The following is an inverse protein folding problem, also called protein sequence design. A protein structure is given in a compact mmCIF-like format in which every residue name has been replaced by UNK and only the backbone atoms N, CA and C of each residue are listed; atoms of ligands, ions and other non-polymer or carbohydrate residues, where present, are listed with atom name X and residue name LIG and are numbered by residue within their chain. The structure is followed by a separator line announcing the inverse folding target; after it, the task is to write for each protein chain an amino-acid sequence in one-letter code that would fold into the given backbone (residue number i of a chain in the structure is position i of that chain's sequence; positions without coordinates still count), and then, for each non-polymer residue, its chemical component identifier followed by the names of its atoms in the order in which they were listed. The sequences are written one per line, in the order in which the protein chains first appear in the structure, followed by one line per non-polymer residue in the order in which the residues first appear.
data_IF_444823120984
#
_entry.id   IF_444823120984
#
_cell.length_a   1.000
_cell.length_b   1.000
_cell.length_c   1.000
_cell.angle_alpha   90.00
_cell.angle_beta   90.00
_cell.angle_gamma   90.00
#
_symmetry.space_group_name_H-M   'P 1'
#
loop_
_entity.id
_entity.type
_entity.pdbx_description
1 polymer ?
#
# COMPACT_ATOMS: atom_id res chain seq x y z
N UNK A 1 -11.93 8.63 -15.12
CA UNK A 1 -10.94 7.69 -15.43
C UNK A 1 -9.41 7.90 -15.13
N UNK A 2 -9.03 7.72 -13.69
CA UNK A 2 -7.73 7.69 -13.43
C UNK A 2 -6.82 6.78 -13.94
N UNK A 3 -5.92 6.77 -14.83
CA UNK A 3 -5.02 5.67 -15.19
C UNK A 3 -3.77 5.76 -14.63
N UNK A 4 -3.50 4.66 -13.89
CA UNK A 4 -2.57 4.49 -12.68
C UNK A 4 -1.54 3.59 -13.10
N UNK A 5 -0.38 3.68 -13.25
CA UNK A 5 0.63 2.78 -13.45
C UNK A 5 1.92 1.89 -13.01
N UNK A 6 0.92 0.83 -12.39
CA UNK A 6 2.19 -0.21 -11.18
C UNK A 6 3.36 -0.34 -11.78
N UNK A 7 4.07 -0.02 -10.92
CA UNK A 7 5.72 -0.21 -11.47
C UNK A 7 6.69 -1.18 -10.52
N UNK A 8 6.07 -1.36 -9.09
CA UNK A 8 6.39 -2.26 -8.44
C UNK A 8 5.41 -3.28 -7.49
N UNK A 9 5.71 -4.53 -7.08
CA UNK A 9 5.24 -5.12 -6.23
C UNK A 9 5.73 -5.15 -5.20
N UNK A 10 4.76 -5.46 -3.82
CA UNK A 10 4.66 -5.16 -2.15
C UNK A 10 3.57 -5.89 -1.73
N UNK A 11 4.17 -6.08 -0.23
CA UNK A 11 3.12 -6.55 0.68
C UNK A 11 2.83 -5.84 1.55
N UNK A 12 1.50 -5.46 1.92
CA UNK A 12 0.68 -5.07 2.84
C UNK A 12 0.28 -5.75 3.79
N UNK A 13 0.79 -5.98 4.95
CA UNK A 13 0.92 -7.39 6.04
C UNK A 13 0.75 -8.35 5.30
N UNK A 14 -0.09 -8.77 5.21
CA UNK A 14 0.06 -10.65 4.32
C UNK A 14 -0.29 -10.39 3.17
N UNK A 15 -1.32 -9.18 2.77
CA UNK A 15 -2.03 -9.46 1.21
C UNK A 15 -0.35 -8.92 0.36
N UNK A 16 -0.27 -9.49 -1.01
CA UNK A 16 0.63 -8.96 -2.32
C UNK A 16 -0.19 -7.47 -2.73
N UNK A 17 0.66 -6.60 -2.75
CA UNK A 17 0.00 -5.31 -3.87
C UNK A 17 1.04 -5.15 -4.82
N UNK A 18 0.28 -4.20 -5.95
CA UNK A 18 0.98 -3.46 -6.86
C UNK A 18 1.33 -2.00 -6.05
N UNK A 19 1.98 -1.75 -6.57
CA UNK A 19 2.47 -0.02 -5.80
C UNK A 19 3.22 0.41 -7.13
N UNK A 20 2.56 2.08 -7.32
CA UNK A 20 2.43 3.50 -8.56
C UNK A 20 4.09 3.74 -8.21
N UNK A 21 3.92 4.66 -7.05
CA UNK A 21 5.19 5.30 -6.77
C UNK A 21 5.88 4.93 -5.52
N UNK A 22 6.74 4.50 -5.79
CA UNK A 22 7.70 3.76 -4.86
C UNK A 22 8.98 4.54 -3.97
N UNK A 23 9.22 5.34 -5.08
CA UNK A 23 10.68 6.43 -4.50
C UNK A 23 10.04 7.26 -4.09
N UNK A 24 8.86 7.76 -3.92
CA UNK A 24 8.21 9.14 -3.18
C UNK A 24 7.80 8.72 -1.63
N UNK A 25 8.20 8.03 -0.48
CA UNK A 25 7.68 7.62 0.70
C UNK A 25 6.90 9.05 1.35
N UNK A 26 7.04 10.31 0.71
CA UNK A 26 5.87 11.60 1.47
C UNK A 26 3.99 11.03 0.90
N UNK A 27 3.95 10.89 -0.80
CA UNK A 27 3.24 10.08 -1.35
C UNK A 27 2.85 8.59 -0.56
N UNK A 28 1.50 8.48 0.20
CA UNK A 28 1.42 6.95 -0.13
C UNK A 28 1.04 6.39 -1.18
N UNK A 29 1.97 5.52 -1.37
CA UNK A 29 1.98 4.92 -2.39
C UNK A 29 0.66 3.85 -2.93
N UNK A 30 0.23 4.09 -4.11
CA UNK A 30 -1.09 3.93 -4.69
C UNK A 30 -1.17 2.70 -4.91
N UNK A 31 -1.78 1.62 -3.79
CA UNK A 31 -2.29 0.30 -3.60
C UNK A 31 -3.13 -0.61 -4.65
N UNK A 32 -2.85 -0.87 -5.86
CA UNK A 32 -3.97 -1.91 -6.47
C UNK A 32 -3.56 -3.34 -5.48
N UNK A 33 -4.96 -3.85 -4.86
CA UNK A 33 -5.04 -5.39 -4.43
C UNK A 33 -4.77 -6.20 -5.96
N UNK A 34 -4.27 -7.07 -5.71
CA UNK A 34 -4.23 -8.09 -6.54
C UNK A 34 -4.62 -9.29 -7.01
N UNK A 35 -5.42 -9.41 -5.54
CA UNK A 35 -6.36 -10.88 -5.37
C UNK A 35 -7.66 -9.81 -5.01
N UNK A 36 -9.10 -10.00 -5.21
CA UNK A 36 -10.23 -10.27 -4.98
C UNK A 36 -10.65 -9.59 -3.73
N UNK A 37 -9.13 -9.36 -2.44
CA UNK A 37 -9.55 -9.78 -1.26
C UNK A 37 -9.54 -8.21 -0.25
N UNK A 38 -10.23 -7.45 -1.43
CA UNK A 38 -10.41 -6.56 -0.67
C UNK A 38 -11.27 -6.34 0.57
N UNK A 39 -12.02 -7.17 1.19
CA UNK A 39 -11.99 -6.97 2.91
C UNK A 39 -11.16 -7.21 3.58
N UNK A 40 -9.83 -8.22 3.29
CA UNK A 40 -9.24 -8.38 3.76
C UNK A 40 -7.79 -7.48 4.06
N UNK A 41 -8.38 -6.65 2.83
CA UNK A 41 -7.23 -4.69 2.82
C UNK A 41 -8.13 -4.60 3.68
N UNK A 42 -9.38 -4.47 4.09
CA UNK A 42 -10.02 -3.20 4.34
C UNK A 42 -9.56 -3.54 6.29
N UNK A 43 -9.75 -5.23 6.39
CA UNK A 43 -9.38 -5.02 8.07
C UNK A 43 -7.73 -4.93 7.90
N UNK A 44 -6.79 -5.22 7.40
CA UNK A 44 -5.95 -4.73 7.60
C UNK A 44 -5.76 -3.58 7.51
N UNK A 45 -6.43 -2.54 6.92
CA UNK A 45 -6.37 -0.98 6.79
C UNK A 45 -6.49 -0.95 8.52
N UNK A 46 -7.85 -1.01 8.52
CA UNK A 46 -8.69 -1.06 10.47
C UNK A 46 -7.39 -0.87 11.01
N UNK A 47 -6.72 -2.36 11.19
CA UNK A 47 -5.72 -3.01 11.79
C UNK A 47 -4.79 -1.55 12.01
N UNK A 48 -4.03 -1.18 10.96
CA UNK A 48 -3.23 -0.70 10.96
C UNK A 48 -3.34 0.71 11.77
N UNK A 49 -4.47 1.07 10.85
CA UNK A 49 -5.57 2.66 11.87
C UNK A 49 -5.08 2.78 13.06
N UNK A 50 -5.74 1.40 13.78
CA UNK A 50 -5.69 1.60 15.27
C UNK A 50 -4.18 1.28 16.33
N UNK A 51 -3.73 0.85 15.43
CA UNK A 51 -1.62 0.27 15.42
C UNK A 51 -1.25 2.02 15.06
N UNK A 52 -1.43 2.92 14.14
CA UNK A 52 -0.96 4.05 14.43
C UNK A 52 -1.55 4.89 15.24
N UNK A 53 -2.98 5.20 15.86
CA UNK A 53 -3.16 5.65 16.53
C UNK A 53 -2.64 5.55 17.97
N UNK A 54 -2.46 4.28 17.99
CA UNK A 54 -2.35 3.78 19.67
C UNK A 54 -0.83 4.31 19.60
N UNK A 55 -0.09 4.04 18.46
CA UNK A 55 1.44 4.55 18.41
C UNK A 55 1.40 6.14 18.74
N UNK A 56 0.83 6.58 18.01
CA UNK A 56 0.62 8.43 18.39
C UNK A 56 0.33 8.73 19.30
N UNK A 57 -0.51 8.24 20.30
CA UNK A 57 -1.14 8.51 21.29
C UNK A 57 0.40 8.49 22.29
N UNK A 58 1.22 7.03 22.14
CA UNK A 58 2.25 7.33 22.71
C UNK A 58 3.46 8.07 22.70
N UNK A 59 3.75 8.11 21.54
CA UNK A 59 4.89 9.15 20.94
C UNK A 59 5.16 10.52 20.51
N UNK A 60 3.68 10.63 20.13
CA UNK A 60 3.55 11.61 19.42
C UNK A 60 3.64 11.76 17.72
N UNK A 61 3.87 10.98 17.27
CA UNK A 61 4.68 10.47 15.93
C UNK A 61 3.36 9.12 15.58
N UNK A 62 2.74 8.94 14.18
CA UNK A 62 2.05 8.49 13.66
C UNK A 62 2.96 7.54 13.26
N UNK A 63 2.60 6.37 13.36
CA UNK A 63 2.96 4.51 12.82
C UNK A 63 3.29 4.95 11.54
N UNK A 64 4.51 4.82 10.45
CA UNK A 64 4.91 4.49 9.02
C UNK A 64 4.32 3.58 8.90
N UNK A 65 3.10 3.60 7.78
CA UNK A 65 2.48 2.86 6.87
C UNK A 65 3.60 1.72 6.51
N UNK A 66 3.27 0.39 7.29
CA UNK A 66 4.51 -1.02 7.08
C UNK A 66 4.06 -1.49 5.34
N UNK A 67 4.42 -1.02 4.72
CA UNK A 67 4.10 -1.80 3.31
C UNK A 67 6.03 -2.04 3.21
N UNK A 68 5.84 -3.44 2.94
CA UNK A 68 7.56 -3.87 2.19
C UNK A 68 6.98 -3.87 0.36
N UNK A 69 8.13 -3.00 0.02
CA UNK A 69 8.37 -3.07 -1.47
C UNK A 69 9.46 -4.02 -1.53
N UNK A 70 9.04 -4.60 -2.25
CA UNK A 70 10.04 -5.30 -3.35
C UNK A 70 11.05 -4.11 -4.51
N UNK A 71 12.33 -3.73 -4.16
CA UNK A 71 12.88 -2.90 -4.76
C UNK A 71 13.24 -3.40 -6.57
N UNK A 72 12.55 -4.98 -6.82
CA UNK A 72 12.87 -5.19 -8.34
C UNK A 72 11.75 -4.51 -8.72
N UNK A 73 11.66 -3.73 -10.50
CA UNK A 73 10.46 -3.07 -10.91
C UNK A 73 9.87 -4.37 -11.66
N UNK A 74 8.65 -4.34 -11.45
CA UNK A 74 7.75 -5.47 -12.24
C UNK A 74 8.22 -5.65 -13.97
N UNK A 75 8.79 -6.56 -14.66
CA UNK A 75 8.83 -6.70 -15.73
C UNK A 75 8.09 -6.42 -16.67
N UNK A 76 6.77 -5.87 -16.79
CA UNK A 76 5.59 -5.47 -17.11
C UNK A 76 5.03 -4.65 -16.49
N UNK A 77 4.81 -3.23 -16.39
CA UNK A 77 4.07 -2.47 -15.55
C UNK A 77 3.03 -2.83 -15.85
N UNK A 78 2.05 -3.10 -14.71
CA UNK A 78 0.66 -2.94 -14.58
C UNK A 78 0.03 -1.88 -14.98
N UNK A 79 -1.01 -1.32 -15.69
CA UNK A 79 -1.99 -0.38 -15.57
C UNK A 79 -3.63 -0.50 -15.39
N UNK A 80 -4.23 0.24 -14.30
CA UNK A 80 -5.21 0.30 -14.22
C UNK A 80 -5.99 1.36 -14.48
N UNK A 81 -7.53 1.00 -14.77
CA UNK A 81 -8.46 2.73 -15.02
C UNK A 81 -9.04 2.65 -14.19
N UNK A 82 -9.23 3.01 -13.26
CA UNK A 82 -10.15 3.62 -11.86
C UNK A 82 -11.31 4.58 -12.87
N UNK A 83 -12.31 3.94 -12.94
CA UNK A 83 -13.98 4.51 -13.49
C UNK A 83 -13.98 6.13 -12.29
#
# INVERSE_FOLDING_TARGET
MTKVEYTHKGWYLFCPIWIANWQDPSEAPAVAPRYKLEWLFWLADQFFFAMSAMHEMKTGWPLPFCFKVCPEPLKKPVVHHYK
#
